data_IF_690018210861
#
_entry.id   IF_690018210861
#
_cell.length_a   1.000
_cell.length_b   1.000
_cell.length_c   1.000
_cell.angle_alpha   90.00
_cell.angle_beta   90.00
_cell.angle_gamma   90.00
#
_symmetry.space_group_name_H-M   'P 1'
#
loop_
_entity.id
_entity.type
_entity.pdbx_description
1 polymer ?
#
# COMPACT_ATOMS: atom_id res chain seq x y z
N UNK A 1 -22.23 -13.39 -24.45
CA UNK A 1 -22.29 -13.15 -24.40
C UNK A 1 -21.62 -12.89 -23.17
N UNK A 2 -21.65 -12.59 -23.02
CA UNK A 2 -21.28 -12.79 -21.83
C UNK A 2 -20.09 -11.91 -21.53
N UNK A 3 -19.75 -11.09 -22.59
CA UNK A 3 -18.40 -10.86 -22.06
C UNK A 3 -18.51 -9.36 -21.54
N UNK A 4 -19.54 -8.34 -21.62
CA UNK A 4 -20.10 -6.96 -21.40
C UNK A 4 -19.77 -7.83 -19.23
N UNK A 5 -20.48 -8.40 -18.90
CA UNK A 5 -20.33 -8.26 -17.20
C UNK A 5 -18.87 -8.76 -16.90
N UNK A 6 -18.46 -9.11 -17.85
CA UNK A 6 -16.75 -9.68 -17.14
C UNK A 6 -16.26 -8.38 -17.53
N UNK A 7 -16.33 -7.43 -17.96
CA UNK A 7 -15.49 -6.34 -18.05
C UNK A 7 -15.64 -5.06 -16.66
N UNK A 8 -17.08 -5.62 -16.17
CA UNK A 8 -17.18 -5.31 -15.10
C UNK A 8 -16.32 -5.54 -13.74
N UNK A 9 -16.27 -6.75 -13.54
CA UNK A 9 -15.78 -7.52 -12.78
C UNK A 9 -14.11 -7.16 -12.97
N UNK A 10 -13.70 -6.84 -13.80
CA UNK A 10 -12.36 -6.78 -14.61
C UNK A 10 -12.10 -5.31 -14.04
N UNK A 11 -13.09 -4.34 -13.40
CA UNK A 11 -12.43 -2.77 -13.23
C UNK A 11 -12.54 -3.06 -11.44
N UNK A 12 -13.10 -3.95 -11.19
CA UNK A 12 -13.10 -4.40 -9.66
C UNK A 12 -11.54 -5.06 -9.28
N UNK A 13 -11.27 -5.79 -10.26
CA UNK A 13 -9.87 -6.35 -9.60
C UNK A 13 -8.91 -5.90 -9.80
N UNK A 14 -9.01 -4.51 -10.32
CA UNK A 14 -7.80 -3.30 -10.89
C UNK A 14 -6.94 -3.35 -9.53
N UNK A 15 -6.91 -3.98 -8.42
CA UNK A 15 -6.12 -2.96 -7.91
C UNK A 15 -5.07 -4.09 -7.09
N UNK A 16 -4.16 -4.35 -6.73
CA UNK A 16 -3.30 -5.01 -6.63
C UNK A 16 -2.51 -4.40 -5.46
N UNK A 17 -2.93 -5.62 -4.35
CA UNK A 17 -2.37 -4.25 -3.00
C UNK A 17 -1.52 -5.43 -2.23
N UNK A 18 -0.72 -5.25 -1.50
CA UNK A 18 0.65 -5.92 -0.48
C UNK A 18 1.12 -5.22 0.42
N UNK A 19 0.36 -5.24 1.73
CA UNK A 19 1.16 -4.77 2.75
C UNK A 19 2.56 -4.60 2.94
N UNK A 20 3.10 -3.47 3.57
CA UNK A 20 4.56 -2.91 3.70
C UNK A 20 4.83 -2.97 5.24
N UNK A 21 3.99 -2.26 5.76
CA UNK A 21 4.24 -2.05 7.47
C UNK A 21 2.73 -1.71 7.90
N UNK A 22 2.87 -1.87 9.63
CA UNK A 22 1.32 -1.71 9.52
C UNK A 22 1.58 -1.63 11.41
N UNK A 23 1.02 -0.15 11.94
CA UNK A 23 1.37 0.38 13.01
C UNK A 23 0.10 0.41 14.22
N UNK A 24 0.06 -0.07 15.66
CA UNK A 24 -0.84 0.18 16.04
C UNK A 24 -0.66 1.23 17.58
N UNK A 25 -1.51 2.10 17.95
CA UNK A 25 -0.73 3.06 19.12
C UNK A 25 -2.41 2.93 19.48
N UNK A 26 -1.87 3.87 20.81
CA UNK A 26 -2.95 3.82 21.58
C UNK A 26 -3.15 3.41 23.06
N UNK A 27 -3.64 3.57 23.96
CA UNK A 27 -3.92 3.26 25.39
C UNK A 27 -4.59 2.01 25.05
N UNK A 28 -5.19 1.41 24.29
CA UNK A 28 -5.46 0.17 23.54
C UNK A 28 -5.77 -0.61 22.42
N UNK A 29 -4.55 0.12 21.84
CA UNK A 29 -3.99 -0.32 19.84
C UNK A 29 -5.06 -0.02 19.27
N UNK A 30 -6.13 0.89 19.83
CA UNK A 30 -6.78 0.94 18.68
C UNK A 30 -7.03 2.25 17.71
N UNK A 31 -5.57 2.78 17.35
CA UNK A 31 -5.54 3.64 16.17
C UNK A 31 -4.63 3.00 15.65
N UNK A 32 -4.83 2.61 14.38
CA UNK A 32 -3.65 1.67 13.26
C UNK A 32 -3.45 2.38 12.41
N UNK A 33 -2.67 2.21 11.63
CA UNK A 33 -1.92 2.44 10.41
C UNK A 33 -1.53 1.55 9.86
N UNK A 34 -1.61 1.88 8.03
CA UNK A 34 -1.13 0.46 7.57
C UNK A 34 -0.32 1.11 6.41
N UNK A 35 0.38 0.57 5.57
CA UNK A 35 0.87 1.05 4.29
C UNK A 35 0.92 -0.25 2.93
N UNK A 36 0.41 0.30 2.14
CA UNK A 36 0.64 -0.44 1.06
C UNK A 36 1.01 -0.61 -0.33
N UNK A 37 1.64 -1.22 -0.85
CA UNK A 37 2.33 -0.74 -2.38
C UNK A 37 1.15 -1.48 -3.10
N UNK A 38 0.78 -0.45 -3.81
CA UNK A 38 -0.91 -0.81 -4.64
C UNK A 38 -0.25 -0.53 -6.30
N UNK A 39 -0.81 -1.34 -6.78
CA UNK A 39 -0.53 -1.54 -8.42
C UNK A 39 -1.81 -1.39 -8.97
N UNK A 40 -2.48 0.04 -9.30
CA UNK A 40 -4.01 0.16 -10.05
C UNK A 40 -3.57 -0.25 -11.83
N UNK A 41 -3.82 -1.72 -11.85
CA UNK A 41 -3.46 -2.38 -13.39
C UNK A 41 -4.38 -1.44 -14.57
N UNK A 42 -5.53 -0.77 -13.88
CA UNK A 42 -6.19 0.17 -15.04
C UNK A 42 -5.13 1.31 -15.24
N UNK A 43 -4.73 2.22 -14.49
CA UNK A 43 -4.33 3.28 -14.96
C UNK A 43 -2.52 3.14 -15.00
N UNK A 44 -2.37 2.22 -14.74
CA UNK A 44 -0.88 1.88 -14.88
C UNK A 44 -0.06 2.22 -13.87
N UNK A 45 -1.05 3.27 -12.85
CA UNK A 45 0.29 3.15 -11.43
C UNK A 45 0.94 2.43 -10.30
N UNK A 46 1.42 2.54 -9.90
CA UNK A 46 2.48 2.00 -8.94
C UNK A 46 2.48 3.15 -7.63
N UNK A 47 2.16 2.95 -6.61
CA UNK A 47 2.53 3.98 -5.50
C UNK A 47 1.96 3.22 -4.40
N UNK A 48 1.68 3.85 -3.18
CA UNK A 48 2.28 3.54 -1.65
C UNK A 48 0.90 4.16 -0.92
N UNK A 49 0.08 3.30 -0.59
CA UNK A 49 -1.13 3.74 -0.04
C UNK A 49 -1.28 3.98 1.86
N UNK A 50 -1.59 4.74 2.21
CA UNK A 50 -1.59 4.96 3.82
C UNK A 50 -3.33 5.05 4.21
N UNK A 51 -3.10 4.11 4.84
CA UNK A 51 -4.65 4.09 5.35
C UNK A 51 -4.38 3.94 7.03
N UNK A 52 -5.16 5.13 7.73
CA UNK A 52 -5.53 5.03 9.03
C UNK A 52 -6.78 4.99 9.64
N UNK A 53 -6.80 4.54 10.97
CA UNK A 53 -8.12 4.56 11.84
C UNK A 53 -7.24 4.88 12.89
N UNK A 54 -8.07 5.98 13.23
CA UNK A 54 -7.99 6.54 14.59
C UNK A 54 -9.07 6.91 15.49
N UNK A 55 -8.96 5.99 16.29
CA UNK A 55 -10.36 5.93 17.52
C UNK A 55 -9.91 6.97 18.90
N UNK A 56 -10.90 8.14 19.11
CA UNK A 56 -10.78 8.55 20.15
C UNK A 56 -11.81 7.64 21.27
N UNK A 57 -10.78 7.33 22.16
CA UNK A 57 -10.99 6.88 23.91
C UNK A 57 -12.52 7.03 24.24
N UNK A 58 -12.47 8.37 24.28
CA UNK A 58 -13.67 9.69 24.89
C UNK A 58 -14.90 9.21 24.24
N UNK A 59 -15.36 8.89 23.23
CA UNK A 59 -16.49 8.74 22.48
C UNK A 59 -16.30 7.66 21.27
N UNK A 60 -17.03 6.53 21.02
CA UNK A 60 -17.21 5.54 20.08
C UNK A 60 -17.53 6.24 18.92
N UNK A 61 -18.19 7.44 18.84
CA UNK A 61 -18.55 7.94 17.21
C UNK A 61 -17.26 8.59 17.54
N UNK A 62 -16.17 9.14 17.47
CA UNK A 62 -15.06 9.99 16.97
C UNK A 62 -13.67 9.54 16.60
N UNK A 63 -14.57 8.26 15.72
CA UNK A 63 -13.23 7.45 14.44
C UNK A 63 -13.06 8.23 13.60
N UNK A 64 -12.03 8.45 12.89
CA UNK A 64 -11.21 9.37 12.17
C UNK A 64 -10.71 7.98 11.43
N UNK A 65 -11.14 7.94 9.92
CA UNK A 65 -10.16 7.16 9.17
C UNK A 65 -10.15 8.09 7.76
N UNK A 66 -9.24 7.46 7.10
CA UNK A 66 -8.89 7.86 5.60
C UNK A 66 -7.52 6.89 5.13
N UNK A 67 -7.79 7.44 4.07
CA UNK A 67 -6.75 6.87 3.10
C UNK A 67 -5.64 8.20 2.28
N UNK A 68 -4.44 8.08 2.12
CA UNK A 68 -4.00 8.86 1.30
C UNK A 68 -3.11 7.85 0.50
N UNK A 69 -2.52 8.99 -1.17
CA UNK A 69 -1.66 7.93 -1.68
C UNK A 69 -0.44 8.74 -1.88
N UNK A 70 0.75 8.14 -1.96
CA UNK A 70 2.00 8.37 -2.04
C UNK A 70 2.83 8.07 -3.06
N UNK A 71 3.80 8.75 -3.98
CA UNK A 71 4.42 8.36 -4.66
C UNK A 71 5.66 7.06 -3.97
N UNK A 72 6.04 6.53 -4.59
CA UNK A 72 7.13 5.46 -3.69
C UNK A 72 8.20 6.57 -3.43
N UNK A 73 8.91 7.16 -4.27
CA UNK A 73 9.92 8.08 -3.54
C UNK A 73 9.40 8.65 -2.58
N UNK A 74 8.20 9.53 -2.73
CA UNK A 74 8.08 10.38 -1.18
C UNK A 74 8.03 8.98 0.08
N UNK A 75 7.16 7.74 -0.46
CA UNK A 75 7.55 7.08 1.00
C UNK A 75 8.76 6.63 1.05
N UNK A 76 9.48 6.50 0.63
CA UNK A 76 11.08 5.99 1.23
C UNK A 76 12.05 7.24 1.21
N UNK A 77 11.19 8.61 1.39
CA UNK A 77 11.76 9.36 1.98
C UNK A 77 11.24 9.61 3.49
N UNK A 78 10.43 8.89 3.91
CA UNK A 78 9.56 9.26 5.41
C UNK A 78 10.44 8.70 6.26
N UNK A 79 10.30 9.11 7.59
CA UNK A 79 11.15 8.57 8.61
C UNK A 79 10.26 7.79 9.50
N UNK A 80 10.88 6.76 9.94
CA UNK A 80 10.18 6.12 10.95
C UNK A 80 9.22 4.87 10.14
N UNK A 81 9.96 4.52 8.87
CA UNK A 81 9.19 3.05 8.36
C UNK A 81 10.39 2.42 7.54
N UNK A 82 11.10 2.17 8.52
CA UNK A 82 12.22 1.11 7.74
C UNK A 82 12.00 -0.04 7.77
N UNK A 83 11.10 -0.92 8.53
CA UNK A 83 10.65 -2.42 7.98
C UNK A 83 9.53 -1.73 6.82
N UNK A 84 9.33 -1.28 6.50
CA UNK A 84 8.09 -0.84 5.48
C UNK A 84 8.98 -0.47 4.31
N UNK A 85 10.02 0.08 4.33
CA UNK A 85 11.09 0.50 3.35
C UNK A 85 11.55 -0.91 2.76
N UNK A 86 11.87 -1.27 3.54
CA UNK A 86 12.61 -2.60 3.54
C UNK A 86 11.81 -3.70 2.93
N UNK A 87 10.18 -3.86 3.16
CA UNK A 87 9.78 -4.36 2.09
C UNK A 87 9.63 -4.01 0.83
N UNK A 88 9.13 -2.90 0.99
CA UNK A 88 9.03 -2.46 -0.18
C UNK A 88 10.30 -2.88 -1.33
N UNK A 89 11.64 -2.66 -0.81
CA UNK A 89 12.68 -3.00 -1.98
C UNK A 89 12.47 -4.39 -1.78
N UNK A 90 12.38 -5.35 -1.18
CA UNK A 90 12.31 -6.78 -1.21
C UNK A 90 11.39 -6.80 -2.30
N UNK A 91 10.34 -6.46 -2.69
CA UNK A 91 9.51 -6.40 -3.82
C UNK A 91 9.94 -6.26 -4.78
N UNK A 92 10.34 -5.30 -4.45
CA UNK A 92 10.54 -4.13 -6.57
C UNK A 92 12.05 -5.07 -6.81
N UNK A 93 13.17 -5.67 -5.94
CA UNK A 93 14.29 -6.51 -6.57
C UNK A 93 13.54 -7.80 -7.01
N UNK A 94 12.35 -8.22 -6.29
CA UNK A 94 11.85 -9.57 -6.94
C UNK A 94 10.82 -9.20 -8.42
N UNK A 95 10.57 -7.94 -8.64
CA UNK A 95 10.02 -7.90 -9.80
C UNK A 95 11.26 -7.62 -10.72
N UNK A 96 12.21 -6.79 -10.20
CA UNK A 96 13.27 -6.69 -11.60
C UNK A 96 14.60 -7.49 -11.30
N UNK A 97 14.56 -8.52 -10.46
CA UNK A 97 16.08 -8.83 -10.64
C UNK A 97 16.46 -9.48 -11.43
N UNK A 98 15.94 -9.87 -12.63
CA UNK A 98 16.68 -10.67 -13.90
C UNK A 98 17.64 -9.56 -13.84
N UNK A 99 16.85 -8.15 -14.30
CA UNK A 99 17.65 -6.92 -15.10
C UNK A 99 18.93 -7.07 -14.10
N UNK A 100 18.92 -7.05 -13.37
CA UNK A 100 20.36 -6.69 -12.36
C UNK A 100 21.12 -7.70 -12.98
N UNK A 101 21.03 -9.01 -13.24
CA UNK A 101 22.25 -9.68 -13.69
C UNK A 101 22.94 -9.76 -15.06
N UNK A 102 22.28 -8.96 -15.62
CA UNK A 102 22.16 -8.67 -16.90
C UNK A 102 23.68 -8.27 -17.14
N UNK A 103 24.07 -7.75 -16.76
CA UNK A 103 24.90 -7.09 -17.02
C UNK A 103 26.43 -7.77 -17.07
N UNK A 104 26.20 -7.75 -17.53
CA UNK A 104 26.88 -7.95 -17.86
C UNK A 104 27.65 -7.95 -18.31
N UNK A 105 27.71 -8.24 -18.49
CA UNK A 105 28.16 -8.41 -18.90
C UNK A 105 28.84 -8.37 -19.19
#
# INVERSE_FOLDING_TARGET
>A
MMRAFNTQEHVRMALLKRELHRASRGPILNDEDQWHLVFDTDSKRLYVEHRWTHVDVRGPDVAESGTAQLDIADYLSQGGQTAGHRELWRLLKALFKEQTDAPRS
#
